data_IF_915277298893
#
_entry.id   IF_915277298893
#
_cell.length_a   1.000
_cell.length_b   1.000
_cell.length_c   1.000
_cell.angle_alpha   90.00
_cell.angle_beta   90.00
_cell.angle_gamma   90.00
#
_symmetry.space_group_name_H-M   'P 1'
#
loop_
_entity.id
_entity.type
_entity.pdbx_description
1 polymer ?
#
# COMPACT_ATOMS: atom_id res chain seq x y z
N UNK A 1 56.10 -1.25 16.33
CA UNK A 1 55.29 -1.11 17.96
C UNK A 1 54.86 0.71 16.97
N UNK A 2 53.85 0.71 16.48
CA UNK A 2 52.17 -0.04 16.28
C UNK A 2 52.12 1.14 15.02
N UNK A 3 51.71 0.31 13.92
CA UNK A 3 51.05 1.09 12.59
C UNK A 3 49.86 1.39 13.08
N UNK A 4 48.87 2.14 13.39
CA UNK A 4 47.72 2.11 13.60
C UNK A 4 47.03 1.58 12.02
N UNK A 5 46.11 0.59 12.40
CA UNK A 5 45.10 0.09 11.61
C UNK A 5 44.43 1.14 10.78
N UNK A 6 44.27 1.55 9.18
CA UNK A 6 43.34 1.92 8.65
C UNK A 6 42.45 1.05 8.18
N UNK A 7 41.47 1.02 9.25
CA UNK A 7 40.20 0.45 9.27
C UNK A 7 39.57 0.53 7.85
N UNK A 8 39.46 -0.17 6.54
CA UNK A 8 38.53 -0.15 5.89
C UNK A 8 37.36 0.05 5.87
N UNK A 9 36.71 0.92 5.74
CA UNK A 9 35.58 0.82 5.55
C UNK A 9 34.44 0.24 4.37
N UNK A 10 34.16 -0.87 5.14
CA UNK A 10 33.22 -1.70 4.10
C UNK A 10 32.26 -0.67 3.29
N UNK A 11 32.61 -0.88 1.95
CA UNK A 11 31.55 -0.14 1.43
C UNK A 11 30.00 -0.98 1.46
N UNK A 12 29.21 -0.24 2.14
CA UNK A 12 28.13 -0.71 2.40
C UNK A 12 26.93 -0.82 0.90
N UNK A 13 27.27 -1.62 -0.03
CA UNK A 13 26.64 -2.05 -1.07
C UNK A 13 25.06 -1.97 -0.76
N UNK A 14 24.28 -0.98 -0.71
CA UNK A 14 22.64 -0.81 -0.48
C UNK A 14 22.59 -1.84 -1.50
N UNK A 15 21.42 -2.65 -0.94
CA UNK A 15 21.27 -3.77 -2.30
C UNK A 15 20.01 -2.78 -3.26
N UNK A 16 20.34 -2.75 -4.61
CA UNK A 16 20.03 -2.53 -5.62
C UNK A 16 18.18 -2.68 -5.67
N UNK A 17 17.79 -2.14 -4.79
CA UNK A 17 16.32 -2.13 -4.72
C UNK A 17 15.48 -1.90 -6.02
N UNK A 18 15.11 -2.99 -7.05
CA UNK A 18 14.01 -2.40 -7.74
C UNK A 18 13.07 -1.29 -7.58
N UNK A 19 12.93 -0.13 -7.95
CA UNK A 19 12.08 0.74 -7.40
C UNK A 19 10.75 0.40 -7.59
N UNK A 20 9.98 0.41 -6.42
CA UNK A 20 8.77 0.31 -6.20
C UNK A 20 7.51 0.40 -7.32
N UNK A 21 7.03 -0.06 -8.62
CA UNK A 21 6.14 0.52 -9.16
C UNK A 21 5.02 1.43 -9.46
N UNK A 22 5.20 2.64 -10.12
CA UNK A 22 4.07 3.64 -9.88
C UNK A 22 2.68 3.41 -10.23
N UNK A 23 2.17 3.48 -9.31
CA UNK A 23 0.05 3.08 -9.13
C UNK A 23 -0.33 4.43 -9.31
N UNK A 24 -1.51 5.05 -9.77
CA UNK A 24 -2.19 5.77 -9.74
C UNK A 24 -4.08 5.86 -8.87
N UNK A 25 -3.43 6.47 -7.87
CA UNK A 25 -4.91 6.21 -7.19
C UNK A 25 -5.77 7.44 -6.59
N UNK A 26 -7.03 7.14 -6.70
CA UNK A 26 -8.06 8.24 -6.33
C UNK A 26 -8.55 8.13 -5.05
N UNK A 27 -8.40 9.63 -4.50
CA UNK A 27 -8.49 10.14 -3.25
C UNK A 27 -10.11 10.25 -3.07
N UNK A 28 -10.61 10.50 -1.97
CA UNK A 28 -12.00 10.62 -2.08
C UNK A 28 -12.80 11.95 -2.16
N UNK A 29 -11.90 12.80 -2.66
CA UNK A 29 -12.53 14.25 -3.25
C UNK A 29 -12.47 13.88 -5.02
N UNK A 30 -11.60 12.53 -5.25
CA UNK A 30 -11.59 12.45 -6.46
C UNK A 30 -10.36 13.09 -7.58
N UNK A 31 -9.67 13.26 -6.83
CA UNK A 31 -8.15 14.05 -7.09
C UNK A 31 -7.40 12.38 -7.19
N UNK A 32 -6.36 12.61 -8.22
CA UNK A 32 -5.73 11.58 -9.00
C UNK A 32 -4.50 11.68 -8.40
N UNK A 33 -3.51 10.85 -7.35
CA UNK A 33 -2.52 10.94 -6.98
C UNK A 33 -1.03 9.74 -7.81
N UNK A 34 -0.23 9.99 -7.56
CA UNK A 34 0.83 8.78 -8.30
C UNK A 34 1.67 8.54 -6.59
N UNK A 35 0.93 7.06 -6.47
CA UNK A 35 2.30 6.06 -5.44
C UNK A 35 3.01 5.46 -5.69
N UNK A 36 4.26 4.98 -4.89
CA UNK A 36 4.47 3.65 -4.97
C UNK A 36 3.74 2.45 -4.52
N UNK A 37 4.05 1.23 -5.22
CA UNK A 37 2.85 0.35 -5.08
C UNK A 37 3.79 -1.13 -4.29
N UNK A 38 3.89 -0.96 -2.96
CA UNK A 38 4.31 -1.86 -2.03
C UNK A 38 4.16 -3.21 -1.61
N UNK A 39 2.62 -3.41 -1.99
CA UNK A 39 2.16 -4.99 -1.61
C UNK A 39 0.71 -4.68 -2.09
N UNK A 40 0.17 -6.13 -2.32
CA UNK A 40 -1.27 -6.37 -2.51
C UNK A 40 -1.49 -7.56 -1.50
N UNK A 41 -2.85 -6.98 -0.89
CA UNK A 41 -3.36 -8.19 -0.23
C UNK A 41 -4.83 -7.92 0.00
N UNK A 42 -5.22 -9.51 -0.26
CA UNK A 42 -6.76 -9.73 -0.28
C UNK A 42 -7.13 -9.95 1.41
N UNK A 43 -7.94 -9.69 1.71
CA UNK A 43 -8.60 -9.64 2.81
C UNK A 43 -9.60 -10.93 3.33
N UNK A 44 -9.93 -11.15 4.57
CA UNK A 44 -11.33 -12.28 4.57
C UNK A 44 -11.92 -12.41 3.96
N UNK A 45 -12.85 -11.26 3.15
CA UNK A 45 -14.33 -11.28 2.26
C UNK A 45 -13.33 -11.36 1.35
N UNK A 46 -12.14 -11.43 0.54
CA UNK A 46 -11.91 -11.44 -0.49
C UNK A 46 -11.63 -10.02 -1.44
N UNK A 47 -11.71 -9.18 -1.05
CA UNK A 47 -11.42 -7.74 -1.14
C UNK A 47 -9.91 -7.84 -1.32
N UNK A 48 -9.35 -6.87 -2.36
CA UNK A 48 -8.04 -6.44 -2.69
C UNK A 48 -7.89 -4.96 -1.96
N UNK A 49 -6.94 -4.89 -0.96
CA UNK A 49 -6.38 -4.13 -0.54
C UNK A 49 -4.47 -3.66 -1.13
N UNK A 50 -4.20 -2.69 -1.38
CA UNK A 50 -3.08 -2.06 -2.14
C UNK A 50 -2.36 -0.99 -1.02
N UNK A 51 -1.16 -1.96 -0.42
CA UNK A 51 -0.26 -1.02 0.23
C UNK A 51 0.51 0.03 -0.87
N UNK A 52 0.56 1.15 -0.49
CA UNK A 52 1.19 2.12 -1.12
C UNK A 52 1.75 3.30 0.00
N UNK A 53 2.98 3.89 -0.92
CA UNK A 53 3.74 5.08 -0.45
C UNK A 53 3.32 6.02 -1.61
N UNK A 54 2.96 7.46 -0.71
CA UNK A 54 3.01 8.89 -1.01
C UNK A 54 3.94 9.69 -0.50
N UNK A 55 5.15 10.09 -0.95
CA UNK A 55 5.84 11.19 -0.23
C UNK A 55 5.38 12.21 0.07
N UNK A 56 5.39 12.91 0.81
CA UNK A 56 4.54 14.76 1.30
C UNK A 56 5.03 15.04 1.79
N UNK A 57 5.71 16.08 1.93
CA UNK A 57 6.32 17.11 2.94
C UNK A 57 5.74 16.85 4.44
N UNK A 58 6.98 16.62 5.35
CA UNK A 58 6.42 16.50 6.71
C UNK A 58 7.27 17.76 7.16
N UNK A 59 6.94 17.86 8.38
CA UNK A 59 7.84 18.81 9.44
C UNK A 59 8.36 18.09 10.39
N UNK A 60 9.38 17.83 10.07
CA UNK A 60 9.89 16.88 11.01
C UNK A 60 11.24 17.72 12.48
N UNK A 61 11.45 17.18 13.47
CA UNK A 61 12.18 17.65 14.51
C UNK A 61 13.57 17.07 14.72
N UNK A 62 14.80 17.67 14.03
CA UNK A 62 15.94 16.76 14.26
C UNK A 62 17.19 17.64 14.88
N UNK A 63 16.99 16.98 16.21
CA UNK A 63 17.61 17.56 18.05
C UNK A 63 16.69 18.94 18.26
N UNK A 64 17.51 20.04 17.99
CA UNK A 64 16.55 20.91 18.38
C UNK A 64 16.79 21.79 17.58
N UNK A 65 15.91 21.31 16.04
CA UNK A 65 15.93 22.21 15.06
C UNK A 65 14.68 21.75 14.34
N UNK A 66 14.00 22.66 13.98
CA UNK A 66 12.54 22.03 13.15
C UNK A 66 12.84 22.22 12.01
N UNK A 67 12.56 21.61 11.03
CA UNK A 67 12.93 21.15 9.13
C UNK A 67 11.60 20.75 8.27
N UNK A 68 11.99 20.54 7.24
CA UNK A 68 10.64 20.06 6.01
C UNK A 68 11.65 19.04 5.42
N UNK A 69 10.99 18.00 5.41
CA UNK A 69 11.17 16.59 4.74
C UNK A 69 10.54 15.82 4.33
N UNK A 70 10.75 15.32 3.26
CA UNK A 70 10.09 14.01 2.26
C UNK A 70 9.59 13.31 3.07
N UNK A 71 8.64 12.61 3.41
CA UNK A 71 8.24 11.66 4.33
C UNK A 71 7.15 10.88 3.77
N UNK A 72 7.56 9.33 3.71
CA UNK A 72 6.60 8.36 2.89
C UNK A 72 5.56 8.31 3.82
N UNK A 73 4.08 8.40 3.03
CA UNK A 73 3.11 8.27 3.60
C UNK A 73 2.44 6.54 3.38
N UNK A 74 2.48 5.73 4.53
CA UNK A 74 1.96 4.30 4.09
C UNK A 74 0.62 4.67 4.23
N UNK A 75 -0.26 3.65 3.03
CA UNK A 75 -1.64 3.66 3.41
C UNK A 75 -2.01 2.25 2.60
N UNK A 76 -3.20 2.10 3.20
CA UNK A 76 -4.30 0.92 2.42
C UNK A 76 -5.20 1.15 1.59
N UNK A 77 -5.20 0.96 0.41
CA UNK A 77 -6.38 1.21 -0.74
C UNK A 77 -7.15 0.54 -0.95
N UNK A 78 -8.15 0.31 -1.48
CA UNK A 78 -9.31 -0.68 -1.80
C UNK A 78 -8.55 -0.32 -3.41
N UNK A 79 -8.61 -1.86 -4.24
CA UNK A 79 -7.90 -1.74 -5.64
C UNK A 79 -8.62 -1.64 -6.62
N UNK A 80 -9.95 -1.01 -6.72
CA UNK A 80 -10.93 -0.20 -7.38
C UNK A 80 -10.74 1.17 -7.29
N UNK A 81 -9.99 1.84 -6.53
CA UNK A 81 -9.40 3.45 -6.30
C UNK A 81 -8.26 2.82 -6.62
N UNK A 82 -7.52 2.19 -7.07
CA UNK A 82 -6.25 1.95 -7.50
C UNK A 82 -6.27 1.73 -9.12
N UNK A 83 -5.08 2.18 -9.88
CA UNK A 83 -5.36 2.13 -11.59
C UNK A 83 -3.73 1.93 -12.08
N UNK A 84 -3.21 0.89 -12.57
CA UNK A 84 -1.98 0.67 -13.30
C UNK A 84 -1.64 1.56 -14.54
N UNK A 85 -0.81 2.37 -14.11
CA UNK A 85 -0.43 3.11 -15.40
C UNK A 85 0.19 2.03 -16.54
N UNK A 86 0.16 2.57 -17.93
CA UNK A 86 0.43 2.10 -19.03
C UNK A 86 2.10 1.40 -19.06
N UNK A 87 2.61 0.41 -19.69
CA UNK A 87 3.47 0.63 -19.85
C UNK A 87 4.62 -0.34 -18.51
N UNK A 88 3.76 -0.24 -17.30
CA UNK A 88 4.70 -0.52 -15.88
C UNK A 88 4.58 -1.98 -15.93
N UNK A 89 5.80 -2.26 -15.52
CA UNK A 89 5.78 -3.92 -14.77
C UNK A 89 5.26 -3.60 -13.81
N UNK A 90 4.75 -4.89 -13.10
CA UNK A 90 4.07 -4.68 -11.68
C UNK A 90 4.68 -6.37 -11.31
N UNK A 91 5.48 -7.06 -12.06
CA UNK A 91 5.99 -8.09 -11.69
C UNK A 91 7.16 -7.79 -10.69
N UNK A 92 7.23 -8.65 -9.45
CA UNK A 92 7.92 -8.86 -8.15
C UNK A 92 6.89 -8.18 -7.05
N UNK A 93 6.40 -7.18 -7.42
CA UNK A 93 5.16 -6.59 -6.41
C UNK A 93 5.04 -8.00 -4.83
N UNK A 94 4.90 -7.98 -3.97
CA UNK A 94 4.28 -9.27 -2.85
C UNK A 94 3.11 -8.96 -3.19
N UNK A 95 2.44 -10.47 -3.46
CA UNK A 95 1.20 -10.54 -3.16
C UNK A 95 0.84 -11.78 -1.97
N UNK A 96 -0.28 -11.28 -1.28
CA UNK A 96 -0.37 -12.12 -0.29
C UNK A 96 -1.95 -12.44 -0.17
N UNK A 97 -2.66 -13.41 -0.21
CA UNK A 97 -4.00 -14.28 -0.43
C UNK A 97 -4.39 -14.22 1.12
N UNK A 98 -5.46 -14.26 1.23
CA UNK A 98 -5.82 -14.77 2.72
C UNK A 98 -6.34 -16.32 2.78
N UNK A 99 -5.49 -16.68 3.75
CA UNK A 99 -6.22 -18.43 3.75
C UNK A 99 -7.48 -18.94 3.83
N UNK A 100 -8.53 -18.22 4.63
CA UNK A 100 -9.94 -18.30 4.08
C UNK A 100 -10.33 -17.85 2.58
N UNK A 101 -9.65 -17.24 1.86
CA UNK A 101 -9.79 -17.29 0.50
C UNK A 101 -9.63 -18.25 0.01
N UNK A 102 -8.32 -18.84 -0.04
CA UNK A 102 -7.64 -20.16 -0.70
C UNK A 102 -8.62 -21.10 -0.40
N UNK A 103 -8.96 -21.87 1.09
CA UNK A 103 -9.69 -22.57 1.84
C UNK A 103 -10.85 -22.49 0.46
N UNK A 104 -11.62 -21.14 0.60
CA UNK A 104 -13.10 -21.24 0.38
C UNK A 104 -12.59 -21.52 -1.10
N UNK A 105 -11.70 -21.21 -2.57
CA UNK A 105 -11.53 -21.48 -3.86
C UNK A 105 -11.54 -23.15 -3.83
N UNK A 106 -10.73 -23.92 -3.09
CA UNK A 106 -10.58 -25.12 -2.86
C UNK A 106 -11.36 -25.85 -2.93
N UNK A 107 -12.44 -25.43 -2.00
CA UNK A 107 -13.82 -26.09 -1.46
C UNK A 107 -14.96 -26.17 -2.09
N UNK A 108 -14.92 -25.08 -3.26
CA UNK A 108 -15.92 -24.73 -4.24
C UNK A 108 -16.90 -23.57 -3.18
N UNK A 109 -16.28 -23.42 -2.12
CA UNK A 109 -17.32 -22.72 -1.21
C UNK A 109 -17.70 -21.14 -1.74
N UNK A 110 -18.84 -20.76 -2.00
CA UNK A 110 -18.72 -19.31 -1.67
C UNK A 110 -19.31 -18.70 -1.08
N UNK A 111 -19.49 -17.36 -0.40
CA UNK A 111 -19.29 -16.85 0.32
C UNK A 111 -20.65 -16.68 0.35
N UNK A 112 -21.43 -16.37 1.06
CA UNK A 112 -23.14 -16.04 1.65
C UNK A 112 -22.85 -14.54 1.42
N UNK A 113 -23.83 -14.14 0.32
CA UNK A 113 -23.69 -12.63 0.12
C UNK A 113 -24.70 -12.24 1.25
N UNK A 114 -23.88 -11.24 2.24
CA UNK A 114 -24.39 -10.11 3.13
C UNK A 114 -25.54 -9.57 2.21
N UNK A 115 -27.03 -9.92 2.63
CA UNK A 115 -28.00 -9.01 2.30
C UNK A 115 -27.79 -8.00 2.56
N UNK A 116 -27.97 -6.89 1.43
CA UNK A 116 -28.49 -5.48 1.60
C UNK A 116 -29.11 -4.91 3.22
N UNK A 117 -28.38 -4.36 3.77
CA UNK A 117 -29.39 -4.49 5.31
C UNK A 117 -30.46 -3.07 4.74
N UNK A 118 -31.33 -3.56 4.25
CA UNK A 118 -32.85 -2.89 3.91
C UNK A 118 -32.65 -1.55 4.57
N UNK A 119 -32.93 -0.44 4.38
CA UNK A 119 -32.76 1.07 4.85
C UNK A 119 -34.32 1.27 5.29
N UNK A 120 -35.13 0.84 6.14
CA UNK A 120 -36.36 1.06 6.66
C UNK A 120 -36.85 2.10 6.33
N UNK A 121 -37.52 2.26 5.00
CA UNK A 121 -38.30 3.58 4.08
C UNK A 121 -39.31 4.06 4.99
N UNK A 122 -39.04 4.95 6.33
CA UNK A 122 -39.47 5.48 6.37
C UNK A 122 -40.83 6.16 6.02
N UNK A 123 -41.66 5.83 5.37
CA UNK A 123 -42.92 6.33 4.83
C UNK A 123 -43.38 7.46 5.57
N UNK A 124 -43.69 8.61 5.72
CA UNK A 124 -44.74 9.75 5.23
C UNK A 124 -45.99 9.25 6.59
N UNK A 125 -46.05 10.39 7.33
CA UNK A 125 -46.96 11.51 7.11
C UNK A 125 -47.31 12.12 8.58
N UNK A 126 -47.45 13.69 8.40
CA UNK A 126 -48.59 14.23 8.82
C UNK A 126 -47.77 15.97 9.32
#
# INVERSE_FOLDING_TARGET
MDSEQASTVGDGQVPERTPEPPVRVRLPDGQGVVCRLLARRQTAEGLWLYKVALPLWAHVRLGQRDTTEPVDTVFYVAADQARPLPGVSYTGVPIRRHPLVIARARTGRRPRATAPTGTPAGTEAA
#
